data_IF_280729584754
#
_entry.id   IF_280729584754
#
_cell.length_a   1.000
_cell.length_b   1.000
_cell.length_c   1.000
_cell.angle_alpha   90.00
_cell.angle_beta   90.00
_cell.angle_gamma   90.00
#
_symmetry.space_group_name_H-M   'P 1'
#
loop_
_entity.id
_entity.type
_entity.pdbx_description
1 polymer ?
#
# COMPACT_ATOMS: atom_id res chain seq x y z
N UNK A 1 -11.18 -6.80 -28.58
CA UNK A 1 -10.01 -7.65 -27.85
C UNK A 1 -9.17 -5.95 -28.05
N UNK A 2 -8.61 -5.28 -29.34
CA UNK A 2 -7.81 -4.40 -29.78
C UNK A 2 -8.48 -3.20 -28.79
N UNK A 3 -9.67 -2.46 -29.49
CA UNK A 3 -9.91 -1.54 -28.76
C UNK A 3 -10.79 -1.26 -27.42
N UNK A 4 -10.97 -2.35 -27.20
CA UNK A 4 -11.52 -2.55 -25.47
C UNK A 4 -10.15 -2.80 -24.81
N UNK A 5 -8.91 -2.97 -24.98
CA UNK A 5 -8.00 -3.17 -24.33
C UNK A 5 -7.28 -1.88 -23.98
N UNK A 6 -7.06 -1.11 -25.26
CA UNK A 6 -7.15 0.50 -24.70
C UNK A 6 -7.87 1.35 -24.20
N UNK A 7 -9.00 0.87 -24.07
CA UNK A 7 -10.24 1.28 -23.85
C UNK A 7 -9.69 1.99 -21.93
N UNK A 8 -9.67 -0.01 -21.47
CA UNK A 8 -9.30 0.04 -20.33
C UNK A 8 -8.33 -0.13 -19.91
N UNK A 9 -7.13 0.16 -20.57
CA UNK A 9 -5.63 0.68 -20.26
C UNK A 9 -5.52 2.38 -19.97
N UNK A 10 -6.36 3.26 -20.81
CA UNK A 10 -6.59 4.47 -20.47
C UNK A 10 -7.51 5.00 -19.44
N UNK A 11 -8.63 4.02 -19.02
CA UNK A 11 -9.26 4.00 -17.83
C UNK A 11 -8.53 3.67 -16.39
N UNK A 12 -7.83 3.23 -16.90
CA UNK A 12 -6.54 2.83 -15.68
C UNK A 12 -5.82 3.70 -15.34
N UNK A 13 -5.70 4.70 -16.15
CA UNK A 13 -4.93 5.94 -15.54
C UNK A 13 -5.86 7.22 -15.41
N UNK A 14 -7.12 6.74 -15.17
CA UNK A 14 -7.83 7.95 -14.73
C UNK A 14 -7.75 8.41 -13.51
N UNK A 15 -6.89 7.86 -12.10
CA UNK A 15 -6.50 8.36 -11.43
C UNK A 15 -6.02 9.66 -11.11
N UNK A 16 -5.01 9.91 -12.45
CA UNK A 16 -4.28 11.29 -12.47
C UNK A 16 -5.17 12.44 -12.71
N UNK A 17 -6.58 12.07 -12.87
CA UNK A 17 -7.66 13.13 -13.34
C UNK A 17 -8.08 14.01 -12.00
N UNK A 18 -7.63 13.52 -11.42
CA UNK A 18 -8.42 13.73 -9.56
C UNK A 18 -6.73 14.23 -8.57
N UNK A 19 -5.56 13.87 -9.20
CA UNK A 19 -4.81 14.43 -8.46
C UNK A 19 -4.50 16.34 -8.60
N UNK A 20 -4.51 16.42 -7.35
CA UNK A 20 -4.75 17.73 -7.18
C UNK A 20 -2.76 18.69 -6.69
N UNK A 21 -2.38 19.44 -7.85
CA UNK A 21 -0.55 19.51 -7.60
C UNK A 21 -0.62 19.93 -6.59
N UNK A 22 -1.60 21.28 -6.36
CA UNK A 22 -1.22 22.32 -4.81
C UNK A 22 -1.30 21.17 -3.62
N UNK A 23 -2.24 20.74 -3.42
CA UNK A 23 -2.17 19.72 -2.48
C UNK A 23 -1.64 18.54 -2.57
N UNK A 24 -0.79 18.03 -3.58
CA UNK A 24 -0.29 16.65 -3.92
C UNK A 24 -1.31 15.50 -3.14
N UNK A 25 -2.17 15.28 -3.50
CA UNK A 25 -3.84 14.48 -2.78
C UNK A 25 -4.62 14.54 -3.92
N UNK A 26 -4.79 13.12 -3.59
CA UNK A 26 -6.59 13.32 -4.48
C UNK A 26 -7.61 14.22 -4.08
N UNK A 27 -8.07 14.40 -5.05
CA UNK A 27 -8.90 15.69 -4.64
C UNK A 27 -10.62 15.46 -5.67
N UNK A 28 -12.04 14.95 -5.01
CA UNK A 28 -13.19 15.04 -5.91
C UNK A 28 -13.35 16.20 -7.18
N UNK A 29 -14.11 15.82 -8.15
CA UNK A 29 -14.15 16.85 -8.69
C UNK A 29 -15.89 16.78 -9.37
N UNK A 30 -16.40 17.94 -9.48
CA UNK A 30 -17.46 18.06 -10.25
C UNK A 30 -18.06 17.49 -11.67
N UNK A 31 -18.99 17.68 -11.92
CA UNK A 31 -19.44 16.82 -13.50
C UNK A 31 -18.99 18.18 -14.32
N UNK A 32 -18.49 19.17 -13.85
CA UNK A 32 -17.91 20.42 -15.22
C UNK A 32 -16.35 19.89 -15.15
N UNK A 33 -15.95 19.02 -14.13
CA UNK A 33 -14.50 18.58 -14.41
C UNK A 33 -13.66 19.68 -13.57
N UNK A 34 -14.10 20.49 -12.77
CA UNK A 34 -13.64 21.52 -11.49
C UNK A 34 -13.14 20.49 -10.05
N UNK A 35 -12.23 21.17 -9.99
CA UNK A 35 -12.32 20.54 -8.21
C UNK A 35 -13.36 20.93 -7.52
N UNK A 36 -13.62 19.90 -6.83
CA UNK A 36 -15.09 20.61 -5.33
C UNK A 36 -14.33 21.37 -4.66
N UNK A 37 -15.04 22.71 -4.03
CA UNK A 37 -14.57 23.44 -3.50
C UNK A 37 -15.78 23.56 -2.39
N UNK A 38 -15.49 24.06 -1.17
CA UNK A 38 -14.20 24.42 -0.35
C UNK A 38 -13.38 22.90 -0.09
N UNK A 39 -12.57 22.90 0.19
CA UNK A 39 -11.39 21.41 0.51
C UNK A 39 -10.65 21.50 1.40
N UNK A 40 -10.72 20.45 2.35
CA UNK A 40 -10.00 19.77 3.62
C UNK A 40 -9.97 18.56 3.31
N UNK A 41 -8.18 18.22 2.93
CA UNK A 41 -7.94 16.57 3.15
C UNK A 41 -8.24 16.16 3.89
N UNK A 42 -8.62 16.64 5.65
CA UNK A 42 -9.08 15.94 6.39
C UNK A 42 -10.61 15.77 6.94
N UNK A 43 -11.47 15.83 5.42
CA UNK A 43 -13.07 15.80 5.79
C UNK A 43 -13.29 14.28 5.27
N UNK A 44 -14.02 13.87 6.29
CA UNK A 44 -14.45 12.41 6.04
C UNK A 44 -15.82 12.37 5.22
N UNK A 45 -15.81 11.19 4.39
CA UNK A 45 -17.02 11.20 3.48
C UNK A 45 -16.81 11.91 2.12
N UNK A 46 -18.37 12.39 1.57
CA UNK A 46 -17.99 13.26 0.47
C UNK A 46 -17.53 12.55 -0.67
N UNK A 47 -16.43 13.29 -0.77
CA UNK A 47 -16.32 12.66 -2.40
C UNK A 47 -15.47 11.38 -2.17
N UNK A 48 -14.99 10.86 -0.70
CA UNK A 48 -14.39 9.37 -0.03
C UNK A 48 -15.19 8.98 0.37
N UNK A 49 -15.32 7.22 0.25
CA UNK A 49 -15.99 6.35 1.18
C UNK A 49 -15.76 6.06 2.48
N UNK A 50 -15.75 6.71 3.60
CA UNK A 50 -15.65 5.99 4.65
C UNK A 50 -13.71 6.04 5.29
N UNK A 51 -13.79 7.81 4.59
CA UNK A 51 -12.21 8.26 4.70
C UNK A 51 -12.26 9.70 4.02
N UNK A 52 -10.98 9.59 4.08
CA UNK A 52 -10.19 11.05 3.56
C UNK A 52 -9.42 11.08 2.27
N UNK A 53 -8.70 12.48 2.05
CA UNK A 53 -7.77 12.57 1.09
C UNK A 53 -6.16 11.67 1.45
N UNK A 54 -6.17 11.88 2.47
CA UNK A 54 -4.76 11.27 3.12
C UNK A 54 -4.95 9.70 2.91
N UNK A 55 -6.28 9.49 3.55
CA UNK A 55 -6.22 7.42 2.97
C UNK A 55 -6.36 7.34 1.52
N UNK A 56 -7.19 8.13 0.32
CA UNK A 56 -7.57 7.56 -0.82
C UNK A 56 -6.47 8.19 -1.66
N UNK A 57 -5.79 8.90 -1.54
CA UNK A 57 -4.42 9.02 -2.13
C UNK A 57 -3.64 8.06 -2.77
N UNK A 58 -3.58 7.10 -1.88
CA UNK A 58 -2.89 5.31 -2.15
C UNK A 58 -3.01 4.71 -2.95
N UNK A 59 -4.63 4.72 -3.15
CA UNK A 59 -5.65 3.64 -4.00
C UNK A 59 -5.00 3.74 -5.24
N UNK A 60 -4.06 3.59 -5.41
CA UNK A 60 -3.46 3.10 -7.09
C UNK A 60 -2.66 2.25 -7.21
N UNK A 61 -3.31 0.89 -6.57
CA UNK A 61 -2.42 -0.38 -6.18
C UNK A 61 -2.12 -1.23 -7.91
N UNK A 62 -2.26 -0.73 -8.92
CA UNK A 62 -1.79 -0.89 -10.08
C UNK A 62 -0.64 -0.41 -10.82
N UNK A 63 -0.57 0.78 -10.54
CA UNK A 63 0.47 1.82 -10.96
C UNK A 63 1.27 2.58 -9.82
N UNK A 64 1.49 2.24 -8.95
CA UNK A 64 2.47 2.78 -7.92
C UNK A 64 3.46 3.68 -8.41
N UNK A 65 4.06 3.35 -9.62
CA UNK A 65 5.19 4.21 -10.51
C UNK A 65 4.80 5.22 -10.90
N UNK A 66 3.83 4.94 -11.62
CA UNK A 66 2.51 6.33 -12.29
C UNK A 66 2.20 7.58 -11.25
N UNK A 67 1.98 7.20 -9.94
CA UNK A 67 1.79 7.86 -8.63
C UNK A 67 2.97 8.46 -8.05
N UNK A 68 4.02 7.76 -8.52
CA UNK A 68 5.66 8.31 -7.90
C UNK A 68 5.54 9.50 -8.93
N UNK A 69 5.43 9.26 -9.85
CA UNK A 69 5.54 10.70 -11.50
C UNK A 69 4.63 11.45 -11.12
N UNK A 70 3.84 11.22 -10.96
CA UNK A 70 2.48 11.93 -10.68
C UNK A 70 2.93 13.01 -9.27
N UNK A 71 3.59 12.95 -8.54
CA UNK A 71 3.55 13.51 -7.25
C UNK A 71 5.20 13.73 -7.35
N UNK A 72 5.67 13.82 -8.52
CA UNK A 72 7.09 14.57 -8.88
C UNK A 72 8.18 13.67 -8.52
N UNK A 73 8.42 12.52 -8.35
CA UNK A 73 9.49 11.90 -8.19
C UNK A 73 9.37 10.62 -6.85
N UNK A 74 10.15 10.10 -6.99
CA UNK A 74 10.38 9.37 -5.04
C UNK A 74 10.49 10.18 -4.14
N UNK A 75 11.72 11.62 -3.52
CA UNK A 75 11.43 11.55 -2.93
C UNK A 75 10.51 12.85 -2.75
N UNK A 76 9.45 12.94 -3.76
CA UNK A 76 8.60 14.13 -3.16
C UNK A 76 6.94 13.02 -2.73
N UNK A 77 6.90 11.46 -3.50
CA UNK A 77 5.96 10.55 -3.01
C UNK A 77 6.61 10.06 -1.21
N UNK A 78 7.85 9.77 -1.12
CA UNK A 78 7.99 9.35 0.19
C UNK A 78 7.67 10.78 0.88
N UNK A 79 7.96 11.31 0.94
CA UNK A 79 7.86 13.20 1.89
C UNK A 79 6.72 13.34 2.14
N UNK A 80 5.36 12.49 1.20
CA UNK A 80 4.00 12.66 1.72
C UNK A 80 3.54 11.32 2.42
N UNK A 81 4.34 9.94 2.07
CA UNK A 81 4.04 8.73 2.66
C UNK A 81 4.59 9.12 4.48
N UNK A 82 5.62 10.00 4.50
CA UNK A 82 5.95 10.19 5.79
C UNK A 82 4.81 11.16 6.43
N UNK A 83 4.59 12.12 5.80
CA UNK A 83 3.49 12.80 6.41
C UNK A 83 2.04 12.07 6.94
N UNK A 84 1.71 11.52 6.40
CA UNK A 84 0.77 10.38 6.94
C UNK A 84 0.38 10.15 8.20
N UNK A 85 1.76 9.73 8.60
CA UNK A 85 2.36 9.39 10.15
C UNK A 85 2.95 10.44 11.05
N UNK A 86 3.21 11.55 10.05
CA UNK A 86 3.57 12.88 10.63
C UNK A 86 2.23 14.00 11.18
N UNK A 87 1.39 14.01 10.61
CA UNK A 87 0.32 14.98 10.38
C UNK A 87 -0.43 14.26 11.47
N UNK A 88 -0.87 14.90 12.71
CA UNK A 88 -1.48 15.15 13.65
C UNK A 88 -3.14 14.17 13.02
N UNK A 89 -3.48 12.89 13.69
CA UNK A 89 -4.72 12.42 14.05
C UNK A 89 -6.35 13.54 13.79
N UNK A 90 -5.98 14.56 12.77
CA UNK A 90 -7.51 15.33 12.90
C UNK A 90 -8.07 14.83 12.03
N UNK A 91 -8.97 15.40 12.44
CA UNK A 91 -10.51 14.77 11.14
C UNK A 91 -11.67 16.35 10.92
N UNK A 92 -12.37 16.29 9.82
CA UNK A 92 -13.02 17.00 9.90
C UNK A 92 -14.44 15.74 9.68
N UNK A 93 -15.46 15.49 10.30
CA UNK A 93 -16.65 14.96 10.56
C UNK A 93 -17.92 15.64 9.99
N UNK A 94 -18.13 17.20 9.51
CA UNK A 94 -18.79 17.89 9.00
C UNK A 94 -19.85 16.93 8.01
N UNK A 95 -19.67 15.93 7.27
CA UNK A 95 -19.87 14.90 6.45
C UNK A 95 -21.17 14.16 7.41
N UNK A 96 -20.52 13.53 8.29
CA UNK A 96 -21.46 12.08 8.86
C UNK A 96 -22.19 12.96 10.13
N UNK A 97 -22.13 14.64 9.98
CA UNK A 97 -22.50 14.94 11.30
C UNK A 97 -22.14 14.61 12.48
N UNK A 98 -20.97 13.89 13.15
CA UNK A 98 -20.45 12.89 14.20
C UNK A 98 -19.63 12.03 14.27
N UNK A 99 -18.42 11.93 14.94
CA UNK A 99 -17.68 10.86 15.09
C UNK A 99 -18.13 8.91 15.07
N UNK A 100 -17.74 8.94 13.14
CA UNK A 100 -18.49 7.68 13.09
C UNK A 100 -16.43 6.60 13.89
N UNK A 101 -16.88 5.59 13.96
CA UNK A 101 -15.59 4.54 15.04
C UNK A 101 -14.54 4.88 14.31
N UNK A 102 -14.96 4.17 12.61
CA UNK A 102 -13.02 4.70 12.39
C UNK A 102 -12.10 6.12 12.07
N UNK A 103 -13.15 7.28 12.38
CA UNK A 103 -12.20 8.18 12.86
C UNK A 103 -12.08 7.93 14.44
N UNK A 104 -12.80 7.41 15.16
CA UNK A 104 -12.63 7.40 16.67
C UNK A 104 -11.45 6.45 16.72
N UNK A 105 -10.93 5.33 15.74
CA UNK A 105 -10.09 3.98 15.74
C UNK A 105 -8.94 4.77 15.47
N UNK A 106 -8.99 5.41 14.28
CA UNK A 106 -7.70 6.33 14.17
C UNK A 106 -7.12 7.33 15.01
N UNK A 107 -8.01 7.81 15.86
CA UNK A 107 -7.49 9.08 17.01
C UNK A 107 -7.08 8.33 18.44
N UNK A 108 -7.45 6.88 18.21
CA UNK A 108 -6.98 6.82 19.43
C UNK A 108 -5.85 5.76 19.65
N UNK A 109 -5.45 5.27 18.33
CA UNK A 109 -4.11 4.57 17.67
C UNK A 109 -3.38 5.79 17.59
N UNK A 110 -3.57 6.80 17.11
CA UNK A 110 -2.36 8.08 17.17
C UNK A 110 -1.22 7.60 16.33
N UNK A 111 -1.67 7.14 15.58
CA UNK A 111 -0.32 7.32 14.01
C UNK A 111 -0.95 8.05 13.15
N UNK A 112 -0.65 9.28 13.17
CA UNK A 112 -1.20 10.07 12.29
C UNK A 112 -2.76 10.31 11.70
N UNK A 113 -2.47 10.26 10.23
CA UNK A 113 -3.77 9.85 9.10
C UNK A 113 -3.80 8.59 8.94
N UNK A 114 -2.79 7.45 9.43
CA UNK A 114 -3.07 6.23 9.18
C UNK A 114 -4.07 5.44 9.82
N UNK A 115 -5.15 5.49 9.16
CA UNK A 115 -6.52 4.67 9.62
C UNK A 115 -6.39 3.05 9.67
N UNK A 116 -5.57 2.45 10.33
CA UNK A 116 -5.84 0.93 9.93
C UNK A 116 -6.49 0.01 9.91
N UNK A 117 -7.70 0.95 10.67
CA UNK A 117 -8.62 -0.01 11.41
C UNK A 117 -9.91 0.21 9.41
N UNK A 118 -9.48 0.37 8.67
CA UNK A 118 -10.30 1.09 7.70
C UNK A 118 -9.31 0.44 6.19
N UNK A 119 -9.87 -0.58 5.58
CA UNK A 119 -9.10 -0.81 4.05
C UNK A 119 -8.32 -0.27 3.22
N UNK A 120 -9.04 1.35 3.01
CA UNK A 120 -8.68 1.80 2.18
C UNK A 120 -7.05 2.09 2.13
N UNK A 121 -6.23 2.14 3.35
CA UNK A 121 -5.16 2.92 3.51
C UNK A 121 -4.00 1.76 3.70
N UNK A 122 -4.23 0.33 3.93
CA UNK A 122 -3.62 -0.92 4.51
C UNK A 122 -3.05 -0.88 3.69
N UNK A 123 -2.52 -1.07 2.29
CA UNK A 123 -1.44 -1.09 1.34
C UNK A 123 -0.52 -0.05 1.33
N UNK A 124 -0.92 0.91 1.90
CA UNK A 124 -0.42 2.57 1.80
C UNK A 124 1.58 2.48 2.07
N UNK A 125 1.62 1.44 3.49
CA UNK A 125 3.03 0.66 3.94
C UNK A 125 3.98 0.31 2.73
N UNK A 126 3.53 -0.43 2.14
CA UNK A 126 4.04 -1.29 0.86
C UNK A 126 4.14 -0.27 -0.25
N UNK A 127 4.15 0.57 -0.31
CA UNK A 127 4.38 1.29 -1.34
C UNK A 127 5.93 2.37 -1.00
N UNK A 128 6.34 2.06 -0.02
CA UNK A 128 7.86 2.07 0.31
C UNK A 128 8.80 1.26 -0.66
N UNK A 129 8.50 -0.12 -0.74
CA UNK A 129 9.31 -0.88 -1.77
C UNK A 129 9.48 -0.09 -3.24
N UNK A 130 8.21 0.35 -3.92
CA UNK A 130 8.48 1.32 -5.13
C UNK A 130 8.82 2.45 -4.72
N UNK A 131 9.38 2.75 -4.14
CA UNK A 131 9.76 4.09 -4.55
C UNK A 131 11.57 4.16 -3.69
N UNK A 132 12.39 2.56 -3.51
CA UNK A 132 13.54 2.00 -3.23
C UNK A 132 13.67 2.44 -1.98
N UNK A 133 12.78 2.81 -0.92
CA UNK A 133 12.68 2.39 0.57
C UNK A 133 12.62 1.54 1.20
N UNK A 134 12.97 0.34 0.96
CA UNK A 134 11.90 -1.08 1.82
C UNK A 134 11.72 -1.11 3.32
N UNK A 135 13.12 -0.45 3.39
CA UNK A 135 13.62 0.17 5.16
C UNK A 135 12.12 0.23 5.94
N UNK A 136 11.17 1.43 5.48
CA UNK A 136 10.49 1.87 6.14
C UNK A 136 9.28 1.79 6.17
N UNK A 137 9.14 0.55 4.94
CA UNK A 137 7.73 -0.12 4.93
C UNK A 137 8.42 -1.39 6.32
N UNK A 138 9.05 -1.90 6.37
CA UNK A 138 9.56 -2.92 7.16
C UNK A 138 9.78 -2.24 8.60
N UNK A 139 9.85 -1.14 8.93
CA UNK A 139 9.91 -0.37 10.75
C UNK A 139 8.14 0.04 10.37
N UNK A 140 7.16 0.67 9.60
CA UNK A 140 5.92 0.54 10.40
C UNK A 140 5.20 -0.44 9.83
N UNK A 141 5.27 -1.39 9.33
CA UNK A 141 4.38 -2.97 9.35
C UNK A 141 5.30 -3.25 10.79
N UNK A 142 6.18 -3.39 11.54
CA UNK A 142 6.29 -3.99 12.68
C UNK A 142 5.55 -3.15 13.74
N UNK A 143 5.40 -1.65 13.51
CA UNK A 143 4.89 -0.52 14.47
C UNK A 143 3.55 -1.28 14.38
N UNK A 144 3.10 -0.94 13.22
CA UNK A 144 1.24 -1.29 13.06
C UNK A 144 1.02 -2.87 13.83
N UNK A 145 2.07 -3.65 13.42
CA UNK A 145 1.65 -5.27 13.94
C UNK A 145 2.12 -4.92 15.54
N UNK A 146 2.58 -4.80 15.95
CA UNK A 146 2.86 -4.34 17.49
C UNK A 146 1.44 -3.78 18.26
N UNK A 147 1.62 -2.64 17.89
CA UNK A 147 0.50 -1.68 18.43
C UNK A 147 -1.02 -1.65 17.95
N UNK A 148 -1.18 -1.92 17.18
CA UNK A 148 -2.88 -2.45 16.40
C UNK A 148 -3.57 -3.66 16.21
N UNK A 149 -2.62 -4.67 16.49
CA UNK A 149 -3.25 -6.10 17.16
C UNK A 149 -2.72 -6.36 18.26
N UNK A 150 -3.86 -7.31 19.14
CA UNK A 150 -3.58 -7.64 20.37
C UNK A 150 -4.06 -9.17 20.58
N UNK A 151 -3.72 -9.88 20.84
CA UNK A 151 -4.39 -11.62 21.59
C UNK A 151 -5.50 -11.75 22.09
N UNK A 152 -6.26 -10.31 22.35
CA UNK A 152 -7.48 -10.20 23.20
C UNK A 152 -8.64 -10.35 22.31
N UNK A 153 -10.01 -10.24 22.93
CA UNK A 153 -11.37 -10.41 21.78
C UNK A 153 -11.39 -9.43 20.99
N UNK A 154 -11.20 -8.41 21.79
CA UNK A 154 -11.19 -6.88 20.82
C UNK A 154 -9.56 -6.98 20.37
N UNK A 155 -8.96 -7.85 19.49
CA UNK A 155 -7.30 -8.23 18.84
C UNK A 155 -7.31 -6.89 17.76
N UNK A 156 -8.67 -6.54 17.21
CA UNK A 156 -8.22 -5.75 16.09
C UNK A 156 -8.50 -4.61 16.36
N UNK A 157 -8.12 -3.01 15.68
CA UNK A 157 -8.08 -1.78 15.77
C UNK A 157 -8.87 -1.62 15.60
N UNK A 158 -10.04 -2.16 14.53
CA UNK A 158 -11.43 -1.68 13.64
C UNK A 158 -12.17 -2.68 13.15
N UNK A 159 -13.07 -2.67 12.15
CA UNK A 159 -13.66 -3.97 12.10
C UNK A 159 -12.50 -5.29 11.25
N UNK A 160 -13.05 -6.50 11.62
CA UNK A 160 -12.72 -7.43 10.48
C UNK A 160 -12.55 -7.35 9.43
N UNK A 161 -13.98 -7.09 8.81
CA UNK A 161 -14.39 -6.79 7.56
C UNK A 161 -14.07 -8.37 6.91
N UNK A 162 -14.69 -9.47 6.70
CA UNK A 162 -14.96 -10.35 6.11
C UNK A 162 -13.57 -11.10 5.77
N UNK A 163 -12.65 -10.81 6.66
CA UNK A 163 -10.92 -11.31 6.34
C UNK A 163 -9.94 -10.71 6.13
N UNK A 164 -10.40 -9.24 5.51
CA UNK A 164 -9.55 -8.43 5.42
C UNK A 164 -8.60 -8.01 5.95
N UNK A 165 -8.89 -7.49 7.35
CA UNK A 165 -8.29 -7.52 8.27
C UNK A 165 -7.23 -8.06 9.43
N UNK A 166 -7.76 -9.67 9.27
CA UNK A 166 -7.07 -10.87 9.32
C UNK A 166 -6.28 -11.31 8.34
N UNK A 167 -6.34 -11.26 7.41
CA UNK A 167 -5.40 -11.30 6.28
C UNK A 167 -4.33 -10.66 5.69
N UNK A 168 -4.55 -9.09 6.24
CA UNK A 168 -3.48 -8.39 6.44
C UNK A 168 -2.16 -8.36 7.05
N UNK A 169 -3.13 -8.65 8.41
CA UNK A 169 -2.22 -9.80 9.52
C UNK A 169 -1.41 -10.53 9.01
N UNK A 170 -1.98 -11.76 8.77
CA UNK A 170 -1.39 -13.25 8.37
C UNK A 170 -0.17 -13.14 7.32
N UNK A 171 -0.31 -12.04 6.56
CA UNK A 171 0.40 -12.09 5.39
C UNK A 171 1.47 -10.92 5.35
N UNK A 172 1.33 -9.86 6.52
CA UNK A 172 2.43 -8.87 7.10
C UNK A 172 3.30 -9.80 8.02
N UNK A 173 2.48 -10.37 9.08
CA UNK A 173 3.50 -11.60 9.83
C UNK A 173 4.36 -12.58 9.04
N UNK A 174 3.58 -12.84 7.62
CA UNK A 174 4.69 -13.95 7.10
C UNK A 174 5.54 -13.02 6.20
N UNK A 175 6.07 -11.77 6.11
CA UNK A 175 6.75 -10.72 5.35
C UNK A 175 6.46 -10.46 4.14
N UNK A 176 4.91 -10.32 3.25
CA UNK A 176 4.87 -9.69 2.59
C UNK A 176 3.10 -10.02 2.53
N UNK A 177 2.92 -9.09 1.49
CA UNK A 177 1.90 -8.59 1.48
C UNK A 177 1.21 -8.36 -0.21
N UNK A 178 -0.11 -8.96 -0.96
CA UNK A 178 -0.42 -8.42 -2.32
C UNK A 178 -1.00 -7.36 -2.66
N UNK A 179 -0.12 -6.54 -2.91
CA UNK A 179 -0.68 -5.06 -2.81
C UNK A 179 -1.28 -4.60 -4.23
N UNK A 180 -0.91 -5.45 -5.61
CA UNK A 180 -1.79 -4.93 -6.71
C UNK A 180 -2.53 -6.25 -7.07
N UNK A 181 -3.78 -6.39 -6.97
CA UNK A 181 -4.99 -7.01 -7.53
C UNK A 181 -4.48 -7.79 -9.09
N UNK A 182 -4.23 -8.69 -9.64
CA UNK A 182 -4.20 -8.80 -10.62
C UNK A 182 -3.16 -9.48 -11.21
N UNK A 183 -2.06 -9.17 -10.63
CA UNK A 183 -0.46 -9.70 -10.06
C UNK A 183 -0.57 -10.65 -9.32
N UNK A 184 1.05 -11.43 -9.80
CA UNK A 184 1.02 -12.79 -9.08
C UNK A 184 2.23 -12.35 -8.18
N UNK A 185 2.13 -11.09 -7.87
CA UNK A 185 3.25 -10.52 -6.99
C UNK A 185 2.91 -10.30 -5.67
N UNK A 186 3.54 -10.71 -4.33
CA UNK A 186 3.39 -10.55 -2.98
C UNK A 186 4.68 -9.16 -2.94
N UNK A 187 4.37 -7.52 -2.16
CA UNK A 187 5.67 -7.04 -2.03
C UNK A 187 5.98 -7.45 -0.93
N UNK A 188 7.28 -7.42 -0.43
CA UNK A 188 7.77 -7.77 0.83
C UNK A 188 8.19 -6.37 2.07
N UNK A 189 7.83 -7.06 3.24
CA UNK A 189 7.03 -6.57 4.54
C UNK A 189 8.83 -7.12 5.23
N UNK A 190 8.66 -7.02 6.21
CA UNK A 190 9.35 -8.19 7.17
C UNK A 190 8.84 -9.31 8.06
N UNK A 191 9.42 -10.42 8.33
CA UNK A 191 8.54 -11.85 8.76
C UNK A 191 8.74 -11.35 10.48
N UNK A 192 7.45 -11.07 11.39
CA UNK A 192 7.00 -11.14 12.52
C UNK A 192 7.57 -12.50 13.50
N UNK A 193 7.81 -13.59 12.49
CA UNK A 193 8.44 -14.45 13.28
C UNK A 193 9.45 -15.16 12.85
N UNK A 194 10.07 -16.24 13.98
CA UNK A 194 11.41 -16.47 13.68
C UNK A 194 11.18 -17.54 12.62
N UNK A 195 10.42 -18.34 12.60
CA UNK A 195 10.07 -19.81 11.75
C UNK A 195 8.48 -19.44 11.08
N UNK A 196 8.33 -19.82 10.17
CA UNK A 196 6.64 -19.80 9.47
C UNK A 196 7.04 -21.12 8.54
N UNK A 197 6.01 -21.81 8.04
CA UNK A 197 5.99 -22.88 7.18
C UNK A 197 4.60 -22.72 6.57
N UNK A 198 4.18 -22.73 5.52
CA UNK A 198 3.08 -22.68 4.14
C UNK A 198 3.13 -24.16 3.60
N UNK A 199 1.95 -25.12 4.38
CA UNK A 199 1.74 -26.14 3.88
C UNK A 199 0.80 -26.13 2.43
N UNK A 200 1.17 -26.43 1.03
CA UNK A 200 0.38 -25.87 0.20
C UNK A 200 -0.38 -27.20 -0.15
N UNK A 201 -1.63 -26.99 -0.69
CA UNK A 201 -3.07 -28.24 -1.41
C UNK A 201 -1.82 -29.18 -2.47
N UNK A 202 -0.94 -28.89 -3.16
CA UNK A 202 -0.03 -29.34 -4.13
C UNK A 202 1.12 -30.75 -3.46
N UNK A 203 1.14 -30.38 -2.03
CA UNK A 203 1.91 -31.20 -1.15
C UNK A 203 3.11 -30.69 -0.57
N UNK A 204 3.41 -29.44 -1.30
CA UNK A 204 5.09 -28.50 -1.37
C UNK A 204 4.80 -27.90 0.38
N UNK A 205 5.91 -27.34 0.92
CA UNK A 205 6.04 -26.55 1.64
C UNK A 205 7.12 -25.26 1.75
N UNK A 206 6.73 -24.02 1.45
CA UNK A 206 7.55 -23.41 1.68
C UNK A 206 7.80 -22.55 3.76
N UNK A 207 9.29 -22.57 3.71
CA UNK A 207 9.64 -22.59 4.75
C UNK A 207 10.62 -20.93 4.76
N UNK A 208 10.15 -20.24 5.62
CA UNK A 208 9.81 -18.86 5.87
C UNK A 208 10.87 -18.91 7.29
N UNK A 209 12.41 -18.96 6.97
CA UNK A 209 13.50 -18.68 8.43
C UNK A 209 13.84 -17.40 8.73
N UNK A 210 13.81 -16.63 9.73
CA UNK A 210 14.34 -15.26 10.47
C UNK A 210 14.81 -15.56 11.75
N UNK A 211 16.00 -16.72 12.12
CA UNK A 211 16.04 -16.94 13.35
C UNK A 211 16.43 -16.36 14.32
N UNK A 212 17.58 -14.87 13.70
CA UNK A 212 17.57 -13.53 14.78
C UNK A 212 16.70 -12.21 14.65
N UNK A 213 15.52 -12.69 14.48
CA UNK A 213 14.51 -11.66 14.27
C UNK A 213 13.94 -11.62 15.85
N UNK A 214 13.46 -10.19 16.22
CA UNK A 214 13.51 -9.98 17.62
C UNK A 214 12.80 -8.19 17.34
N UNK A 215 12.33 -7.70 18.81
CA UNK A 215 12.21 -6.24 18.62
C UNK A 215 12.80 -5.67 18.27
N UNK A 216 13.91 -5.48 18.37
CA UNK A 216 15.56 -5.01 17.60
C UNK A 216 15.80 -5.24 16.38
N UNK A 217 15.82 -6.14 15.56
CA UNK A 217 15.96 -6.76 14.51
C UNK A 217 15.07 -6.73 13.69
N UNK A 218 14.71 -6.15 13.07
CA UNK A 218 13.33 -5.65 12.52
C UNK A 218 13.54 -5.18 10.95
N UNK A 219 14.86 -4.98 10.51
CA UNK A 219 15.24 -4.72 9.46
C UNK A 219 15.94 -5.65 8.62
N UNK A 220 15.23 -6.06 7.56
CA UNK A 220 16.27 -7.24 6.05
C UNK A 220 17.71 -6.48 6.31
N UNK A 221 18.48 -7.39 6.49
CA UNK A 221 20.07 -7.30 6.08
C UNK A 221 20.44 -8.05 4.78
N UNK A 222 19.80 -9.13 4.58
CA UNK A 222 20.01 -10.04 3.43
C UNK A 222 19.04 -10.76 3.39
N UNK A 223 18.74 -11.45 2.85
CA UNK A 223 17.47 -12.41 2.29
C UNK A 223 18.27 -13.26 1.02
N UNK A 224 17.78 -14.74 1.26
CA UNK A 224 17.76 -15.80 0.32
C UNK A 224 16.76 -16.46 0.21
N UNK A 225 16.19 -16.81 -1.49
CA UNK A 225 15.52 -17.50 -1.91
C UNK A 225 15.93 -19.01 -2.45
N UNK A 226 15.49 -20.37 -1.90
CA UNK A 226 16.31 -21.38 -2.16
C UNK A 226 17.82 -21.77 -2.46
N UNK A 227 18.63 -20.58 -1.40
CA UNK A 227 19.81 -20.55 -1.08
C UNK A 227 20.77 -19.72 -2.01
N UNK A 228 19.70 -18.88 -2.84
CA UNK A 228 20.38 -18.06 -4.18
C UNK A 228 20.15 -16.51 -2.87
N UNK A 229 21.06 -15.62 -3.70
CA UNK A 229 20.79 -14.53 -3.25
C UNK A 229 19.71 -13.69 -3.89
N UNK A 230 18.51 -12.90 -2.98
CA UNK A 230 17.40 -12.40 -3.13
C UNK A 230 17.24 -10.83 -2.89
N UNK A 231 17.19 -10.09 -3.70
CA UNK A 231 17.62 -8.33 -3.42
C UNK A 231 16.14 -7.43 -4.01
N UNK A 232 15.01 -8.66 -5.07
CA UNK A 232 13.98 -7.89 -5.31
C UNK A 232 12.98 -7.50 -3.70
N UNK A 233 12.34 -6.57 -4.49
CA UNK A 233 11.22 -6.47 -2.90
C UNK A 233 9.91 -6.74 -3.09
N UNK A 234 9.68 -7.54 -4.33
CA UNK A 234 8.61 -8.58 -3.89
C UNK A 234 8.85 -10.13 -4.02
N UNK A 235 8.09 -11.01 -4.22
CA UNK A 235 7.91 -12.62 -4.32
C UNK A 235 6.79 -12.79 -5.43
N UNK A 236 7.19 -13.64 -6.24
CA UNK A 236 6.25 -14.17 -7.32
C UNK A 236 5.40 -15.61 -6.80
N UNK A 237 4.22 -15.70 -7.06
CA UNK A 237 3.15 -16.57 -6.34
C UNK A 237 3.50 -17.79 -7.37
N UNK A 238 3.93 -17.44 -8.24
CA UNK A 238 4.00 -19.22 -8.43
C UNK A 238 5.71 -19.42 -8.64
N UNK A 239 6.51 -19.02 -8.14
CA UNK A 239 7.75 -19.36 -6.94
C UNK A 239 7.14 -20.08 -6.08
N UNK A 240 6.52 -19.10 -5.11
CA UNK A 240 6.12 -19.79 -4.28
C UNK A 240 5.62 -20.81 -3.86
N UNK A 241 4.59 -21.14 -4.67
CA UNK A 241 4.06 -22.31 -4.98
C UNK A 241 4.75 -23.88 -5.10
N UNK A 242 5.83 -23.67 -5.73
CA UNK A 242 6.86 -24.95 -6.19
C UNK A 242 7.30 -24.91 -4.59
N UNK A 243 7.03 -24.41 -3.35
CA UNK A 243 7.91 -25.06 -2.37
C UNK A 243 9.38 -24.09 -2.37
N UNK A 244 9.74 -24.57 -0.81
CA UNK A 244 11.41 -24.27 -1.17
C UNK A 244 11.95 -23.34 0.24
N UNK A 245 12.26 -22.53 0.44
CA UNK A 245 13.06 -21.99 1.56
C UNK A 245 13.53 -20.61 1.23
N UNK A 246 13.31 -19.87 2.05
CA UNK A 246 13.37 -18.49 2.08
C UNK A 246 13.85 -17.95 3.54
N UNK A 247 15.28 -17.62 3.39
CA UNK A 247 15.95 -17.34 4.65
C UNK A 247 16.27 -15.76 4.64
N UNK A 248 15.74 -15.15 5.96
CA UNK A 248 16.21 -13.96 6.26
C UNK A 248 17.44 -13.47 7.38
N UNK A 249 18.29 -12.78 7.11
CA UNK A 249 19.04 -12.14 7.89
C UNK A 249 18.03 -11.03 8.53
N UNK A 250 18.16 -11.17 9.50
CA UNK A 250 17.55 -9.53 10.51
C UNK A 250 18.48 -8.83 11.24
N UNK A 251 18.56 -7.68 11.17
CA UNK A 251 19.34 -5.86 11.78
C UNK A 251 18.48 -5.51 12.40
N UNK A 252 19.53 -4.78 13.29
CA UNK A 252 18.87 -3.50 14.44
C UNK A 252 18.66 -2.27 13.02
N UNK A 253 19.51 -2.43 12.32
CA UNK A 253 19.91 -0.70 11.75
C UNK A 253 18.90 -1.15 10.14
N UNK A 254 18.30 -0.03 9.30
CA UNK A 254 17.65 0.42 8.23
C UNK A 254 19.26 -0.53 7.34
N UNK A 255 18.91 -1.14 6.51
CA UNK A 255 19.58 -1.80 4.48
C UNK A 255 19.89 -0.47 3.65
N UNK A 256 19.70 0.26 3.70
CA UNK A 256 19.51 1.35 2.76
C UNK A 256 20.20 0.74 1.13
N UNK A 257 20.78 0.07 1.16
CA UNK A 257 21.76 -0.84 -0.24
C UNK A 257 20.89 -1.51 -0.40
N UNK A 258 20.19 -2.55 -0.12
CA UNK A 258 19.14 -3.67 -0.69
C UNK A 258 17.65 -3.00 -1.07
N UNK A 259 17.22 -3.48 -2.32
CA UNK A 259 16.04 -3.43 -2.89
C UNK A 259 15.96 -1.86 -3.35
N UNK A 260 16.60 -1.08 -4.05
CA UNK A 260 16.87 -0.24 -4.78
C UNK A 260 16.80 0.05 -6.28
N UNK A 261 17.61 -1.05 -6.68
CA UNK A 261 17.39 -1.34 -7.94
C UNK A 261 16.19 -1.38 -8.59
N UNK A 262 16.17 -0.72 -10.43
CA UNK A 262 14.83 -0.62 -10.78
C UNK A 262 13.90 -2.24 -11.27
N UNK A 263 15.44 -3.44 -11.12
CA UNK A 263 14.95 -4.49 -11.19
C UNK A 263 14.34 -5.34 -9.95
N UNK A 264 14.41 -4.53 -8.98
CA UNK A 264 14.04 -5.21 -7.71
C UNK A 264 12.38 -4.11 -7.37
N UNK A 265 12.16 -3.29 -8.31
CA UNK A 265 11.08 -2.58 -8.24
C UNK A 265 9.88 -3.62 -7.88
N UNK A 266 8.87 -4.09 -7.25
CA UNK A 266 7.37 -4.41 -7.61
C UNK A 266 6.99 -3.76 -9.06
N UNK A 267 6.05 -4.68 -9.51
CA UNK A 267 4.92 -4.52 -10.78
C UNK A 267 4.72 -2.79 -10.70
N UNK A 268 4.76 -2.38 -11.79
CA UNK A 268 3.26 -1.14 -11.79
C UNK A 268 3.14 -0.89 -13.13
N UNK A 269 2.17 -0.71 -13.71
CA UNK A 269 1.50 -0.89 -14.91
C UNK A 269 1.75 0.11 -15.69
N UNK A 270 2.56 1.39 -15.27
CA UNK A 270 2.97 2.13 -16.13
C UNK A 270 4.02 2.02 -16.90
N UNK A 271 5.23 0.79 -16.21
CA UNK A 271 6.19 0.52 -16.63
C UNK A 271 6.50 -0.86 -16.88
N UNK A 272 5.53 -1.98 -16.93
CA UNK A 272 5.64 -3.04 -17.11
C UNK A 272 4.64 -3.50 -18.32
N UNK A 273 3.60 -2.55 -18.42
CA UNK A 273 2.67 -2.46 -19.81
C UNK A 273 2.94 -1.88 -21.25
N UNK A 274 3.28 -2.60 -21.92
CA UNK A 274 3.95 -2.02 -23.45
C UNK A 274 2.86 -0.87 -23.77
N UNK A 275 3.61 0.44 -23.81
CA UNK A 275 2.80 1.51 -24.59
C UNK A 275 2.26 2.47 -23.74
N UNK A 276 2.23 1.82 -22.83
CA UNK A 276 1.21 2.74 -21.43
C UNK A 276 1.51 3.88 -21.13
N UNK A 277 2.82 4.45 -20.88
CA UNK A 277 3.35 5.44 -20.67
C UNK A 277 2.93 6.53 -22.01
N UNK A 278 2.33 6.03 -23.15
CA UNK A 278 2.46 6.94 -24.38
C UNK A 278 0.43 7.48 -24.47
N UNK A 279 -0.20 6.74 -23.07
CA UNK A 279 -1.43 6.71 -22.85
C UNK A 279 -2.33 7.97 -22.05
N UNK A 280 -3.14 8.78 -22.22
CA UNK A 280 -3.49 9.22 -21.27
C UNK A 280 -4.98 9.31 -20.84
N UNK A 281 -5.24 9.47 -19.80
CA UNK A 281 -6.60 8.90 -19.16
C UNK A 281 -7.87 9.70 -20.08
N UNK A 282 -9.04 9.00 -19.59
CA UNK A 282 -9.78 9.79 -20.84
C UNK A 282 -10.39 10.89 -19.50
N UNK A 283 -10.61 11.96 -20.46
CA UNK A 283 -10.79 13.26 -20.06
C UNK A 283 -12.05 13.52 -19.70
N UNK A 284 -12.76 13.66 -18.44
CA UNK A 284 -14.12 14.16 -17.82
C UNK A 284 -14.45 15.12 -18.85
N UNK A 285 -15.43 14.92 -20.51
CA UNK A 285 -16.12 16.00 -20.58
C UNK A 285 -17.44 16.60 -20.11
N UNK A 286 -17.40 17.54 -19.77
CA UNK A 286 -18.71 18.67 -19.04
C UNK A 286 -19.69 18.10 -19.85
N UNK A 287 -20.85 17.07 -18.99
CA UNK A 287 -21.83 16.95 -19.49
C UNK A 287 -22.76 18.00 -20.46
N UNK A 288 -22.80 17.76 -21.73
CA UNK A 288 -24.21 18.43 -22.20
C UNK A 288 -25.27 18.74 -21.82
N UNK A 289 -25.68 19.97 -20.85
CA UNK A 289 -26.67 20.03 -20.43
C UNK A 289 -27.30 19.64 -21.58
N UNK A 290 -28.61 19.23 -22.05
CA UNK A 290 -29.69 18.97 -23.40
C UNK A 290 -30.58 20.65 -22.18
N UNK A 291 -30.92 21.41 -23.25
CA UNK A 291 -31.31 22.09 -23.03
C UNK A 291 -32.95 21.98 -23.71
#
# INVERSE_FOLDING_TARGET
>A
PKKELELYARRALNYKNLYDKETKLMRGKNENGEFMAPFSPLKWGDAFTEGNSWHYSWSVFHDPQGLIDLMGGKDSFVMMLDSVFAVPPLFDDSYYGGVIHEIREMTVMNMGNYAHGNQPIQHMIYLYNYAGQPWKAQYWLRQVMNKMYTPGPDGYCGDEDNGQTSAWYVFSALGFYPVAPGTTQYVLGAPLFKKATIHFENGNNLVINAPNNSDKNIYIESMTFNGKNYTKNYLDHNDLFKGGVIDFKMGDKPNMNRGINPEDMPYSFSVNEEGINKLSPISVKPSKKKK
#
